data_IF_088975138260
#
_entry.id   IF_088975138260
#
_cell.length_a   1.000
_cell.length_b   1.000
_cell.length_c   1.000
_cell.angle_alpha   90.00
_cell.angle_beta   90.00
_cell.angle_gamma   90.00
#
_symmetry.space_group_name_H-M   'P 1'
#
loop_
_entity.id
_entity.type
_entity.pdbx_description
1 polymer ?
#
# COMPACT_ATOMS: atom_id res chain seq x y z
N UNK A 1 -25.74 16.59 -32.00
CA UNK A 1 -26.30 16.35 -30.28
C UNK A 1 -25.53 15.82 -29.53
N UNK A 2 -24.18 16.79 -28.31
CA UNK A 2 -23.18 15.92 -27.63
C UNK A 2 -23.91 15.47 -26.62
N UNK A 3 -23.00 13.73 -26.63
CA UNK A 3 -23.40 13.25 -26.00
C UNK A 3 -22.60 13.61 -24.96
N UNK A 4 -22.92 14.62 -23.91
CA UNK A 4 -21.99 14.20 -22.24
C UNK A 4 -22.54 13.17 -21.55
N UNK A 5 -21.68 12.10 -22.18
CA UNK A 5 -22.07 10.80 -20.99
C UNK A 5 -21.16 11.45 -19.45
N UNK A 6 -21.73 11.87 -18.72
CA UNK A 6 -21.69 11.86 -17.40
C UNK A 6 -21.57 10.22 -16.96
N UNK A 7 -20.52 10.12 -16.36
CA UNK A 7 -20.32 8.42 -16.27
C UNK A 7 -21.31 8.20 -15.36
N UNK A 8 -22.72 7.33 -15.34
CA UNK A 8 -23.29 6.81 -14.33
C UNK A 8 -22.74 5.72 -13.31
N UNK A 9 -23.27 6.73 -12.41
CA UNK A 9 -22.91 5.98 -10.50
C UNK A 9 -23.55 4.52 -10.74
N UNK A 10 -22.54 3.39 -10.62
CA UNK A 10 -22.92 2.10 -10.27
C UNK A 10 -23.84 2.00 -9.16
N UNK A 11 -24.93 1.41 -9.68
CA UNK A 11 -26.03 0.97 -8.30
C UNK A 11 -24.89 0.22 -7.32
N UNK A 12 -23.81 -0.41 -7.34
CA UNK A 12 -23.04 -0.93 -6.65
C UNK A 12 -21.92 0.18 -5.55
N UNK A 13 -21.61 1.15 -5.82
CA UNK A 13 -21.25 2.10 -5.39
C UNK A 13 -22.50 2.99 -4.94
N UNK A 14 -23.70 3.40 -5.47
CA UNK A 14 -24.98 4.04 -4.71
C UNK A 14 -25.37 3.08 -3.72
N UNK A 15 -25.16 1.85 -3.47
CA UNK A 15 -25.75 1.61 -2.43
C UNK A 15 -24.96 0.97 -1.54
N UNK A 16 -23.51 1.56 -1.09
CA UNK A 16 -22.76 1.29 -0.11
C UNK A 16 -22.88 2.93 0.90
N UNK A 17 -23.63 3.89 0.19
CA UNK A 17 -23.92 5.60 -0.22
C UNK A 17 -25.10 5.04 1.14
N UNK A 18 -25.57 4.69 1.92
CA UNK A 18 -26.23 4.14 3.17
C UNK A 18 -27.44 5.25 3.40
N UNK A 19 -27.08 6.42 3.87
CA UNK A 19 -27.61 7.73 4.09
C UNK A 19 -27.73 8.70 2.95
N UNK A 20 -27.08 8.32 1.54
CA UNK A 20 -27.43 9.39 0.49
C UNK A 20 -27.22 10.88 0.77
N UNK A 21 -26.22 10.61 1.82
CA UNK A 21 -25.38 12.30 1.91
C UNK A 21 -24.72 12.49 -0.06
N UNK A 22 -24.45 11.56 -0.32
CA UNK A 22 -23.59 11.45 -1.82
C UNK A 22 -21.68 11.45 -1.60
N UNK A 23 -21.66 11.08 -0.22
CA UNK A 23 -20.33 11.09 0.20
C UNK A 23 -20.40 9.64 0.67
N UNK A 24 -19.09 8.56 0.91
CA UNK A 24 -18.76 7.65 1.40
C UNK A 24 -18.02 7.78 2.64
N UNK A 25 -18.59 7.73 3.50
CA UNK A 25 -17.73 7.77 5.03
C UNK A 25 -17.05 6.70 5.66
N UNK A 26 -16.16 6.84 6.16
CA UNK A 26 -15.06 5.70 6.82
C UNK A 26 -15.80 4.36 6.84
N UNK A 27 -17.27 4.86 7.82
CA UNK A 27 -17.83 3.47 8.22
C UNK A 27 -18.42 3.46 7.06
N UNK A 28 -19.28 3.12 5.73
CA UNK A 28 -19.30 2.54 4.99
C UNK A 28 -18.28 2.07 4.24
N UNK A 29 -17.23 2.82 3.78
CA UNK A 29 -16.10 2.06 3.44
C UNK A 29 -15.40 0.84 4.66
N UNK A 30 -15.61 0.85 5.72
CA UNK A 30 -15.13 0.03 6.08
C UNK A 30 -16.46 -1.16 6.15
N UNK A 31 -17.53 -1.33 5.86
CA UNK A 31 -18.48 -2.45 5.38
C UNK A 31 -18.37 -2.31 4.23
N UNK A 32 -17.87 -1.37 3.23
CA UNK A 32 -17.58 -2.80 1.87
C UNK A 32 -16.03 -3.16 1.83
N UNK A 33 -15.23 -2.70 3.01
CA UNK A 33 -13.76 -3.76 2.84
C UNK A 33 -14.47 -4.77 3.40
N UNK A 34 -14.51 -5.18 4.80
CA UNK A 34 -16.09 -6.52 5.01
C UNK A 34 -16.47 -6.97 4.38
N UNK A 35 -17.17 -6.53 3.38
CA UNK A 35 -17.76 -7.53 2.50
C UNK A 35 -16.83 -8.30 1.49
N UNK A 36 -15.43 -7.46 1.10
CA UNK A 36 -14.75 -7.59 -0.28
C UNK A 36 -13.57 -8.26 0.78
N UNK A 37 -13.28 -9.24 1.32
CA UNK A 37 -12.35 -10.47 2.45
C UNK A 37 -11.25 -9.88 1.13
N UNK A 38 -11.33 -9.85 -0.36
CA UNK A 38 -10.44 -10.64 -1.05
C UNK A 38 -9.00 -8.69 -1.06
N UNK A 39 -9.67 -7.79 -0.58
CA UNK A 39 -8.79 -6.71 -0.35
C UNK A 39 -7.73 -6.43 1.14
N UNK A 40 -7.86 -7.56 1.69
CA UNK A 40 -7.27 -7.49 3.20
C UNK A 40 -6.21 -8.50 3.52
N UNK A 41 -7.35 -9.72 3.04
CA UNK A 41 -7.07 -11.57 3.63
C UNK A 41 -5.68 -11.43 2.75
N UNK A 42 -5.70 -10.82 1.26
CA UNK A 42 -4.56 -10.86 0.67
C UNK A 42 -3.00 -10.50 1.87
N UNK A 43 -3.34 -9.48 2.59
CA UNK A 43 -2.56 -8.64 3.46
C UNK A 43 -2.22 -9.18 4.56
N UNK A 44 -2.89 -10.15 5.08
CA UNK A 44 -2.97 -10.54 6.76
C UNK A 44 -2.00 -11.93 6.75
N UNK A 45 -2.26 -12.78 4.83
CA UNK A 45 -1.44 -14.16 4.58
C UNK A 45 -0.17 -13.60 4.08
N UNK A 46 0.25 -12.82 3.33
CA UNK A 46 1.75 -12.39 2.64
C UNK A 46 2.15 -11.93 4.13
N UNK A 47 1.89 -10.78 4.69
CA UNK A 47 2.37 -9.91 5.88
C UNK A 47 2.51 -10.35 7.07
N UNK A 48 2.03 -11.60 7.92
CA UNK A 48 1.65 -11.86 9.07
C UNK A 48 0.80 -10.70 9.77
N UNK A 49 0.17 -9.95 9.34
CA UNK A 49 -0.35 -8.79 9.98
C UNK A 49 -1.97 -9.46 10.78
N UNK A 50 -2.69 -9.17 11.74
CA UNK A 50 -3.71 -9.34 12.18
C UNK A 50 -4.74 -9.08 10.89
N UNK A 51 -6.06 -9.96 10.72
CA UNK A 51 -6.76 -9.57 10.22
C UNK A 51 -7.39 -8.33 10.81
N UNK A 52 -8.14 -7.36 11.83
CA UNK A 52 -8.64 -6.32 11.94
C UNK A 52 -7.48 -5.54 11.47
N UNK A 53 -6.20 -5.55 11.54
CA UNK A 53 -5.43 -4.39 11.30
C UNK A 53 -5.76 -4.31 9.74
N UNK A 54 -5.49 -5.45 9.01
CA UNK A 54 -5.76 -5.56 7.60
C UNK A 54 -6.33 -4.88 7.20
N UNK A 55 -8.49 -5.00 7.79
CA UNK A 55 -9.44 -4.64 7.91
C UNK A 55 -8.41 -2.75 7.81
N UNK A 56 -8.36 -2.30 8.33
CA UNK A 56 -7.90 -0.65 9.09
C UNK A 56 -7.34 -0.38 7.73
N UNK A 57 -6.05 -1.27 7.47
CA UNK A 57 -5.05 -0.25 6.68
C UNK A 57 -6.11 -0.14 5.36
N UNK A 58 -6.76 -1.34 4.73
CA UNK A 58 -7.56 -1.45 3.41
C UNK A 58 -8.61 -0.43 3.07
N UNK A 59 -9.13 -0.05 4.08
CA UNK A 59 -9.93 0.50 4.81
C UNK A 59 -9.77 2.61 4.62
N UNK A 60 -8.44 2.84 4.91
CA UNK A 60 -7.23 3.64 5.04
C UNK A 60 -6.72 3.75 3.58
N UNK A 61 -6.23 3.02 2.69
CA UNK A 61 -6.38 3.22 1.02
C UNK A 61 -6.88 3.38 0.30
N UNK A 62 -8.32 2.50 0.47
CA UNK A 62 -9.07 2.86 -0.31
C UNK A 62 -10.18 4.40 0.11
N UNK A 63 -10.18 4.77 1.89
CA UNK A 63 -10.25 6.24 1.45
C UNK A 63 -9.10 7.08 0.85
N UNK A 64 -7.68 6.70 0.90
CA UNK A 64 -7.34 7.53 0.16
C UNK A 64 -6.62 7.68 -1.32
N UNK A 65 -7.22 6.47 -2.22
CA UNK A 65 -7.53 6.20 -3.40
C UNK A 65 -8.51 6.87 -3.98
N UNK A 66 -9.34 6.34 -3.09
CA UNK A 66 -10.86 7.40 -4.10
C UNK A 66 -10.55 8.83 -3.98
N UNK A 67 -10.25 9.43 -3.31
CA UNK A 67 -9.72 11.07 -3.19
C UNK A 67 -9.03 11.28 -4.10
N UNK A 68 -7.65 10.56 -4.39
CA UNK A 68 -6.55 10.06 -5.84
C UNK A 68 -7.30 10.89 -7.02
N UNK A 69 -7.72 11.90 -7.45
CA UNK A 69 -8.06 12.37 -8.39
C UNK A 69 -7.61 11.62 -9.46
N UNK A 70 -6.55 11.08 -9.52
CA UNK A 70 -5.86 10.21 -10.41
C UNK A 70 -4.47 9.04 -9.87
N UNK A 71 -4.71 8.27 -10.65
CA UNK A 71 -3.74 7.00 -10.06
C UNK A 71 -1.92 7.94 -9.95
N UNK A 72 -1.90 8.65 -10.96
CA UNK A 72 -0.24 8.96 -10.85
C UNK A 72 -0.28 10.37 -10.23
N UNK A 73 -1.24 10.69 -9.56
CA UNK A 73 -0.68 11.73 -8.77
C UNK A 73 -0.07 11.98 -7.63
N UNK A 74 1.05 12.25 -7.38
CA UNK A 74 1.35 12.20 -6.02
C UNK A 74 0.90 12.89 -4.68
N UNK A 75 0.64 11.54 -3.92
CA UNK A 75 0.03 11.76 -2.42
C UNK A 75 0.15 13.27 -1.95
N UNK A 76 1.75 13.31 -2.13
CA UNK A 76 2.63 14.63 -1.65
C UNK A 76 1.58 16.02 -2.25
N UNK A 77 0.81 15.77 -3.38
CA UNK A 77 0.33 16.75 -4.00
C UNK A 77 -1.18 17.44 -3.23
N UNK A 78 -1.79 17.01 -2.45
CA UNK A 78 -3.16 16.86 -1.16
C UNK A 78 -2.84 17.96 -0.58
N UNK A 79 -3.51 19.01 -0.53
CA UNK A 79 -3.80 19.72 0.69
C UNK A 79 -3.88 19.61 1.45
N UNK A 80 -3.76 19.47 3.09
CA UNK A 80 -4.49 18.87 4.44
C UNK A 80 -5.73 18.93 4.29
N UNK A 81 -6.33 19.96 3.66
CA UNK A 81 -7.94 20.31 3.67
C UNK A 81 -8.60 19.36 3.00
N UNK A 82 -7.63 18.72 1.80
CA UNK A 82 -8.09 17.43 0.78
C UNK A 82 -8.06 15.89 1.50
N UNK A 83 -7.33 15.89 2.38
CA UNK A 83 -7.21 14.80 3.14
C UNK A 83 -7.93 14.73 4.50
N UNK A 84 -8.58 15.39 4.80
CA UNK A 84 -9.30 15.75 5.93
C UNK A 84 -10.73 15.59 5.68
N UNK A 85 -11.53 15.97 4.37
CA UNK A 85 -12.55 15.71 3.28
C UNK A 85 -12.80 14.64 3.44
N UNK A 86 -14.26 13.52 3.25
CA UNK A 86 -15.08 12.37 2.76
C UNK A 86 -14.85 12.44 1.09
N UNK A 87 -14.93 11.52 0.72
CA UNK A 87 -14.88 11.07 -0.77
C UNK A 87 -16.16 11.08 -1.06
N UNK A 88 -16.63 11.56 -2.16
CA UNK A 88 -17.95 11.70 -2.93
C UNK A 88 -17.92 9.96 -3.36
N UNK A 89 -19.25 9.52 -3.83
CA UNK A 89 -19.78 8.50 -4.71
C UNK A 89 -18.93 8.47 -5.39
N UNK A 90 -19.08 9.37 -6.42
CA UNK A 90 -17.99 9.68 -7.64
C UNK A 90 -16.59 9.20 -7.43
N UNK A 91 -15.80 9.68 -6.54
CA UNK A 91 -14.56 9.37 -6.21
C UNK A 91 -14.84 7.69 -5.69
N UNK A 92 -15.45 7.26 -4.93
CA UNK A 92 -15.79 5.82 -4.78
C UNK A 92 -15.73 4.94 -5.94
N UNK A 93 -16.91 5.36 -6.94
CA UNK A 93 -16.86 4.88 -8.13
C UNK A 93 -15.36 4.47 -9.03
N UNK A 94 -14.90 5.75 -9.25
CA UNK A 94 -13.50 5.34 -9.54
C UNK A 94 -12.52 4.50 -9.31
N UNK A 95 -12.58 4.53 -8.03
CA UNK A 95 -11.85 3.51 -7.21
C UNK A 95 -12.69 2.30 -7.78
N UNK A 96 -13.70 1.93 -7.53
CA UNK A 96 -14.36 0.97 -7.89
C UNK A 96 -13.67 0.11 -9.13
N UNK A 97 -13.91 1.03 -10.19
CA UNK A 97 -12.98 0.76 -11.83
C UNK A 97 -12.21 0.18 -11.55
N UNK A 98 -10.80 0.65 -10.56
CA UNK A 98 -9.57 0.24 -10.79
C UNK A 98 -9.61 -0.46 -10.11
N UNK A 99 -10.20 -1.08 -9.23
CA UNK A 99 -10.46 -2.63 -8.14
C UNK A 99 -10.69 -3.37 -9.69
N UNK A 100 -11.76 -2.80 -10.38
CA UNK A 100 -11.36 -3.74 -11.53
C UNK A 100 -10.66 -5.15 -12.38
N UNK A 101 -9.56 -3.18 -12.57
CA UNK A 101 -8.69 -3.45 -13.32
C UNK A 101 -7.30 -4.51 -13.06
N UNK A 102 -6.66 -5.18 -13.30
CA UNK A 102 -5.83 -6.50 -12.59
C UNK A 102 -4.36 -5.10 -12.47
N UNK A 103 -4.36 -4.17 -12.86
CA UNK A 103 -3.65 -3.14 -12.28
C UNK A 103 -3.45 -2.37 -11.01
N UNK A 104 -5.12 -2.23 -11.31
CA UNK A 104 -5.97 -1.04 -9.79
C UNK A 104 -5.61 -2.08 -8.50
N UNK A 105 -6.08 -3.28 -8.89
CA UNK A 105 -5.69 -4.56 -7.65
C UNK A 105 -4.45 -4.58 -7.39
N UNK A 106 -3.02 -4.80 -8.95
CA UNK A 106 -1.91 -4.63 -8.11
C UNK A 106 -1.57 -2.83 -6.91
N UNK A 107 -1.83 -2.39 -7.78
CA UNK A 107 -1.44 -1.13 -7.02
C UNK A 107 -2.38 -0.97 -5.62
N UNK A 108 -3.57 -1.48 -5.34
CA UNK A 108 -4.30 -0.99 -4.44
C UNK A 108 -3.38 -2.18 -3.15
N UNK A 109 -3.10 -3.47 -3.87
CA UNK A 109 -2.50 -4.38 -2.92
C UNK A 109 -0.44 -3.42 -2.60
N UNK A 110 0.06 -2.89 -3.07
CA UNK A 110 1.03 -2.55 -3.03
C UNK A 110 0.57 -1.03 -1.98
N UNK A 111 -0.13 -0.57 -1.96
CA UNK A 111 -0.53 0.77 -1.32
C UNK A 111 -0.84 -0.06 -0.09
N UNK A 112 -1.91 -1.25 0.10
CA UNK A 112 -1.56 -1.61 1.08
C UNK A 112 -0.46 -2.36 2.43
N UNK A 113 0.22 -2.57 1.57
CA UNK A 113 1.54 -3.36 1.98
C UNK A 113 2.71 -1.92 2.51
N UNK A 114 2.37 -0.86 1.96
CA UNK A 114 3.43 0.21 2.06
C UNK A 114 2.37 0.61 3.14
N UNK A 115 0.94 1.26 3.14
CA UNK A 115 0.34 1.61 4.36
C UNK A 115 0.93 0.93 5.42
N UNK A 116 0.53 -0.27 5.77
CA UNK A 116 0.53 -1.45 7.02
C UNK A 116 2.03 -0.78 7.50
N UNK A 117 3.30 -0.48 6.89
CA UNK A 117 4.37 -0.37 7.47
C UNK A 117 4.70 1.08 7.51
N UNK A 118 4.12 2.21 7.03
CA UNK A 118 3.98 3.50 7.13
C UNK A 118 3.21 4.07 7.96
N UNK A 119 3.45 4.21 9.35
CA UNK A 119 3.04 4.26 10.91
C UNK A 119 2.56 5.69 11.04
N UNK A 120 3.41 6.88 10.32
CA UNK A 120 3.13 7.65 10.53
C UNK A 120 2.58 8.63 9.15
N UNK A 121 2.13 7.42 8.07
CA UNK A 121 1.35 7.69 6.67
C UNK A 121 1.97 9.49 6.09
N UNK A 122 3.16 9.43 6.29
CA UNK A 122 3.99 10.77 5.62
C UNK A 122 4.48 10.35 4.30
N UNK A 123 4.10 8.64 3.75
CA UNK A 123 4.43 8.47 2.22
C UNK A 123 6.13 7.98 1.84
N UNK A 124 6.48 7.90 3.39
CA UNK A 124 8.15 7.24 3.08
C UNK A 124 8.33 6.15 4.08
N UNK A 125 8.86 5.52 4.09
CA UNK A 125 9.62 4.23 5.10
C UNK A 125 10.86 4.55 5.23
N UNK A 126 10.49 5.45 6.25
CA UNK A 126 11.67 6.09 7.65
C UNK A 126 12.28 5.01 8.02
N UNK A 127 13.64 4.99 8.42
CA UNK A 127 14.70 3.90 8.77
C UNK A 127 14.20 3.07 10.13
N UNK A 128 13.49 3.96 11.00
CA UNK A 128 12.51 3.04 11.80
C UNK A 128 11.36 1.85 11.37
N UNK A 129 10.26 2.41 10.10
CA UNK A 129 9.58 1.69 9.97
C UNK A 129 10.11 0.86 8.40
N UNK A 130 10.91 1.28 8.16
CA UNK A 130 11.42 0.55 7.42
C UNK A 130 12.13 -1.49 8.39
N UNK A 131 13.09 -0.69 9.16
CA UNK A 131 13.04 -2.07 10.16
C UNK A 131 12.01 -2.66 10.86
N UNK A 132 10.50 -2.11 10.74
CA UNK A 132 9.40 -2.92 11.30
C UNK A 132 9.39 -3.58 10.20
N UNK A 133 9.42 -3.16 8.81
CA UNK A 133 9.28 -4.21 7.43
C UNK A 133 10.00 -5.16 7.63
N UNK A 134 11.14 -5.40 7.46
CA UNK A 134 12.63 -5.93 7.30
C UNK A 134 12.39 -7.19 8.61
N UNK A 135 12.07 -6.66 9.64
CA UNK A 135 11.35 -7.50 10.71
C UNK A 135 10.31 -9.32 10.42
N UNK A 136 9.68 -8.46 9.59
CA UNK A 136 8.38 -9.68 8.67
C UNK A 136 9.62 -10.47 7.99
N UNK A 137 10.14 -10.53 8.01
CA UNK A 137 11.10 -11.42 7.08
C UNK A 137 11.75 -12.38 8.14
N UNK A 138 12.39 -12.01 9.62
CA UNK A 138 13.17 -12.70 10.78
C UNK A 138 11.80 -13.02 11.91
N UNK A 139 10.42 -12.44 11.48
CA UNK A 139 9.49 -13.30 12.17
C UNK A 139 9.32 -14.96 11.76
N UNK A 140 9.22 -15.63 12.99
CA UNK A 140 8.89 -16.82 12.96
C UNK A 140 7.71 -17.57 12.36
N UNK A 141 8.18 -18.14 11.05
CA UNK A 141 6.85 -18.09 10.31
C UNK A 141 6.58 -17.49 8.73
N UNK A 142 7.39 -16.40 8.34
CA UNK A 142 7.89 -16.10 7.07
C UNK A 142 8.47 -17.26 6.73
N UNK A 143 8.55 -16.70 5.16
CA UNK A 143 9.10 -17.69 3.96
C UNK A 143 10.34 -17.42 3.96
N UNK A 144 10.93 -16.67 4.85
CA UNK A 144 12.51 -16.80 5.06
C UNK A 144 13.28 -16.97 6.39
N UNK A 145 12.26 -17.54 7.19
CA UNK A 145 12.20 -17.90 8.58
C UNK A 145 13.30 -19.04 8.98
N UNK A 146 14.31 -18.38 9.41
CA UNK A 146 15.51 -19.74 9.50
C UNK A 146 16.55 -20.12 8.48
N UNK A 147 16.12 -18.56 7.61
CA UNK A 147 17.43 -18.91 6.21
C UNK A 147 18.12 -19.18 6.39
N UNK A 148 19.89 -19.30 6.67
CA UNK A 148 20.92 -19.15 6.63
C UNK A 148 21.24 -18.26 6.18
N UNK A 149 20.65 -17.70 4.60
CA UNK A 149 21.24 -16.79 3.91
C UNK A 149 20.68 -15.45 3.93
N UNK A 150 19.32 -14.98 5.14
CA UNK A 150 19.66 -14.12 5.58
C UNK A 150 20.61 -13.24 6.09
N UNK A 151 21.15 -11.79 5.53
CA UNK A 151 21.61 -11.45 6.51
C UNK A 151 21.40 -10.42 7.82
N UNK A 152 21.92 -9.92 8.36
CA UNK A 152 21.75 -9.47 9.94
C UNK A 152 20.65 -8.62 9.42
N UNK A 153 19.50 -7.93 10.32
CA UNK A 153 18.92 -6.66 9.89
C UNK A 153 19.49 -5.40 9.34
N UNK A 154 20.50 -5.21 9.83
CA UNK A 154 21.21 -3.45 10.25
C UNK A 154 21.70 -4.13 8.58
N UNK A 155 22.26 -5.18 7.75
CA UNK A 155 22.92 -5.41 6.85
C UNK A 155 21.77 -5.04 5.39
N UNK A 156 20.64 -6.03 6.00
CA UNK A 156 19.45 -6.07 4.65
C UNK A 156 18.83 -5.08 5.03
N UNK A 157 18.94 -3.99 5.65
CA UNK A 157 18.79 -2.58 5.40
C UNK A 157 19.62 -1.67 4.51
N UNK A 158 20.58 -2.21 4.76
CA UNK A 158 21.49 -1.22 3.60
C UNK A 158 21.85 -1.93 2.49
N UNK A 159 21.29 -3.24 2.46
CA UNK A 159 21.00 -3.58 1.01
C UNK A 159 20.11 -3.29 0.61
N UNK A 160 18.62 -2.76 0.98
CA UNK A 160 17.66 -2.33 0.34
C UNK A 160 18.00 -1.05 0.14
N UNK A 161 18.62 -0.24 0.72
CA UNK A 161 18.80 1.46 0.49
C UNK A 161 19.85 1.04 -0.13
N UNK A 162 21.02 0.35 -0.39
CA UNK A 162 21.47 0.94 -1.63
C UNK A 162 21.53 0.53 -3.33
N UNK A 163 20.32 -0.68 -2.97
CA UNK A 163 19.39 -1.38 -4.30
C UNK A 163 18.21 -0.54 -4.97
N UNK A 164 17.61 0.04 -3.69
CA UNK A 164 16.33 0.63 -3.90
C UNK A 164 16.19 2.41 -3.60
N UNK A 165 17.14 2.89 -2.45
CA UNK A 165 16.64 4.33 -2.34
C UNK A 165 17.51 5.09 -3.59
N UNK A 166 17.04 5.37 -4.34
CA UNK A 166 17.60 5.47 -5.26
C UNK A 166 17.89 7.66 -5.63
N UNK A 167 17.20 7.86 -4.44
CA UNK A 167 17.81 9.35 -4.45
C UNK A 167 18.63 9.58 -3.32
N UNK A 168 18.94 8.97 -2.57
CA UNK A 168 19.92 9.03 -1.31
C UNK A 168 19.85 9.44 -0.12
N UNK A 169 18.07 9.93 0.45
CA UNK A 169 17.59 10.56 1.29
C UNK A 169 17.44 9.84 2.54
N UNK A 170 18.02 8.13 2.53
CA UNK A 170 17.96 7.00 3.59
C UNK A 170 16.55 6.52 3.89
N UNK A 171 15.50 6.80 3.51
CA UNK A 171 14.36 6.66 3.42
C UNK A 171 13.44 5.52 2.12
N UNK A 172 12.32 4.66 1.73
CA UNK A 172 11.87 4.60 0.44
C UNK A 172 10.50 4.58 0.37
N UNK A 173 10.41 5.48 -0.70
CA UNK A 173 9.36 5.63 -1.47
C UNK A 173 8.32 4.83 -1.34
N UNK A 174 7.38 5.27 -2.40
CA UNK A 174 6.30 4.22 -2.50
C UNK A 174 6.70 3.60 -4.14
N UNK A 175 7.51 4.37 -4.76
CA UNK A 175 7.94 4.12 -6.08
C UNK A 175 8.93 2.88 -5.80
N UNK A 176 10.00 3.60 -5.03
CA UNK A 176 10.59 2.27 -4.67
C UNK A 176 10.67 1.00 -4.15
N UNK A 177 9.52 1.16 -2.86
CA UNK A 177 9.16 0.00 -2.56
C UNK A 177 8.78 -0.84 -3.68
N UNK A 178 7.49 -0.47 -4.55
CA UNK A 178 6.90 -1.60 -5.62
C UNK A 178 7.81 -1.98 -6.13
N UNK A 179 9.08 -1.91 -6.59
CA UNK A 179 10.34 -2.04 -7.06
C UNK A 179 11.09 -3.14 -5.99
N UNK A 180 11.00 -3.03 -4.93
CA UNK A 180 11.52 -3.85 -3.90
C UNK A 180 10.49 -5.48 -4.02
N UNK A 181 8.96 -4.62 -4.22
CA UNK A 181 7.93 -5.71 -3.79
C UNK A 181 7.50 -6.13 -5.18
N UNK A 182 8.05 -5.83 -6.25
CA UNK A 182 8.05 -6.36 -7.81
C UNK A 182 9.24 -6.99 -8.08
N UNK A 183 10.36 -6.76 -7.31
CA UNK A 183 11.82 -7.40 -7.39
C UNK A 183 11.45 -9.53 -6.59
N UNK A 184 10.79 -8.99 -5.91
CA UNK A 184 10.28 -10.09 -4.45
C UNK A 184 11.60 -10.18 -4.19
N UNK A 185 11.30 -10.40 -2.63
CA UNK A 185 12.17 -10.50 -1.52
C UNK A 185 13.29 -11.39 -1.68
N UNK A 186 13.25 -12.33 -2.41
CA UNK A 186 14.50 -12.44 -3.12
C UNK A 186 15.93 -11.75 -3.39
N UNK A 187 15.76 -10.77 -4.04
CA UNK A 187 17.20 -10.21 -4.60
C UNK A 187 17.82 -9.71 -3.61
N UNK A 188 17.22 -8.77 -2.49
CA UNK A 188 17.94 -8.43 -1.55
C UNK A 188 18.51 -9.41 -0.47
N UNK A 189 18.04 -10.87 -0.88
CA UNK A 189 18.52 -11.83 0.00
C UNK A 189 19.47 -12.69 -0.97
N UNK A 190 19.33 -12.28 -1.76
CA UNK A 190 21.02 -13.18 -3.06
C UNK A 190 22.36 -12.72 -2.63
N UNK A 191 22.70 -11.31 -2.10
CA UNK A 191 23.64 -11.16 -2.05
C UNK A 191 24.82 -11.53 -0.74
N UNK A 192 25.48 -12.74 -1.00
CA UNK A 192 26.38 -12.68 -0.20
C UNK A 192 27.40 -11.44 -0.87
N UNK A 193 27.71 -10.73 0.91
CA UNK A 193 28.96 -9.70 1.22
C UNK A 193 30.02 -10.28 0.15
N UNK A 194 30.20 -9.48 -0.89
CA UNK A 194 31.51 -9.68 -1.39
C UNK A 194 32.26 -8.25 -0.56
N UNK A 195 32.66 -9.28 0.44
CA UNK A 195 33.87 -8.56 1.25
C UNK A 195 34.78 -7.82 0.39
N UNK A 196 34.93 -6.29 0.25
CA UNK A 196 35.88 -5.02 -0.17
C UNK A 196 37.18 -5.88 0.92
N UNK A 197 37.80 -6.83 0.48
CA UNK A 197 39.17 -7.16 1.01
C UNK A 197 39.88 -5.79 0.13
N UNK A 198 40.34 -4.86 1.31
CA UNK A 198 42.00 -3.81 1.29
C UNK A 198 42.58 -4.86 0.62
N UNK A 199 43.56 -4.69 -0.32
CA UNK A 199 44.84 -4.96 -0.65
C UNK A 199 44.97 -4.07 -1.80
#
# INVERSE_FOLDING_TARGET
MGNCCSPALSKEALAFDVDKDGVISKKELQAYIDKNAQLWAMLSVNCNIPEERCREIAVTVAYQMAKAKAIRKSIKSMTTSEREREPTVAEFQNLLNLLQQPKGNLEFFHRTVFTAFDANQNGYLEPDELDAFLNVYYEAGSIFAGDVRLPSKDQLKRNVLQEFDKDGDGQIDFAELQLLLAAGGNAVAARPEQVLQGQ
#
